data_IF_741785503199
#
_entry.id   IF_741785503199
#
_cell.length_a   1.000
_cell.length_b   1.000
_cell.length_c   1.000
_cell.angle_alpha   90.00
_cell.angle_beta   90.00
_cell.angle_gamma   90.00
#
_symmetry.space_group_name_H-M   'P 1'
#
loop_
_entity.id
_entity.type
_entity.pdbx_description
1 polymer ?
#
# COMPACT_ATOMS: atom_id res chain seq x y z
N UNK A 1 6.87 -0.94 27.10
CA UNK A 1 7.30 -2.50 26.08
C UNK A 1 6.47 -3.80 27.07
N UNK A 2 5.93 -4.51 25.82
CA UNK A 2 5.62 -5.89 25.69
C UNK A 2 5.66 -6.18 24.44
N UNK A 3 6.56 -6.70 23.61
CA UNK A 3 6.33 -7.71 22.70
C UNK A 3 5.43 -9.14 22.66
N UNK A 4 4.67 -9.21 21.84
CA UNK A 4 4.26 -10.46 22.14
C UNK A 4 3.46 -10.91 20.75
N UNK A 5 3.85 -11.75 19.75
CA UNK A 5 3.49 -12.15 18.27
C UNK A 5 4.26 -13.19 18.35
N UNK A 6 3.57 -14.42 17.43
CA UNK A 6 2.20 -14.98 16.97
C UNK A 6 2.44 -16.73 17.41
N UNK A 7 1.52 -17.21 16.85
CA UNK A 7 1.38 -18.52 16.48
C UNK A 7 -0.02 -19.15 17.05
N UNK A 8 -1.34 -19.60 15.95
CA UNK A 8 -1.51 -20.30 15.72
C UNK A 8 -2.94 -20.69 14.78
N UNK A 9 -2.82 -21.05 13.72
CA UNK A 9 -3.53 -22.47 13.38
C UNK A 9 -4.87 -21.68 13.03
N UNK A 10 -5.08 -21.26 11.36
CA UNK A 10 -5.64 -22.34 9.79
C UNK A 10 -6.85 -22.82 10.87
N UNK A 11 -7.96 -22.65 10.79
CA UNK A 11 -8.88 -23.82 9.85
C UNK A 11 -9.69 -23.05 9.30
N UNK A 12 -10.36 -22.70 8.14
CA UNK A 12 -11.57 -22.74 7.23
C UNK A 12 -11.56 -22.81 6.09
N UNK A 13 -12.07 -24.00 5.01
CA UNK A 13 -12.85 -23.78 4.32
C UNK A 13 -12.84 -23.15 2.66
N UNK A 14 -11.72 -24.49 2.04
CA UNK A 14 -12.61 -24.45 0.42
C UNK A 14 -13.82 -23.22 0.00
N UNK A 15 -13.37 -22.87 -0.92
CA UNK A 15 -14.19 -22.19 -1.84
C UNK A 15 -13.00 -21.69 -2.88
N UNK A 16 -12.95 -22.13 -4.25
CA UNK A 16 -13.12 -21.96 -6.13
C UNK A 16 -12.36 -23.16 -6.54
N UNK A 17 -13.78 -23.41 -7.45
CA UNK A 17 -14.10 -23.39 -8.45
C UNK A 17 -13.38 -23.21 -9.55
N UNK A 18 -12.68 -24.02 -10.49
CA UNK A 18 -12.96 -24.38 -12.11
C UNK A 18 -11.70 -22.98 -12.58
N UNK A 19 -10.90 -23.66 -13.25
CA UNK A 19 -10.47 -22.44 -14.34
C UNK A 19 -9.60 -23.42 -15.08
N UNK A 20 -10.28 -23.74 -15.99
CA UNK A 20 -10.00 -24.70 -17.35
C UNK A 20 -8.61 -23.28 -18.34
N UNK A 21 -7.77 -24.45 -18.42
CA UNK A 21 -7.60 -24.52 -19.87
C UNK A 21 -6.26 -25.03 -19.99
N UNK A 22 -6.91 -25.73 -21.57
CA UNK A 22 -5.76 -26.69 -22.46
C UNK A 22 -4.40 -27.14 -22.66
N UNK A 23 -4.19 -27.98 -22.48
CA UNK A 23 -2.78 -28.54 -23.54
C UNK A 23 -2.69 -29.62 -23.02
N UNK A 24 -2.53 -30.89 -24.04
CA UNK A 24 -1.52 -31.68 -24.43
C UNK A 24 -1.23 -33.23 -22.99
N UNK A 25 -1.82 -33.77 -23.50
CA UNK A 25 -1.25 -35.50 -23.17
C UNK A 25 -0.19 -35.86 -23.48
N UNK A 26 0.51 -36.17 -22.09
CA UNK A 26 1.37 -37.66 -21.99
C UNK A 26 0.99 -38.52 -21.08
N UNK A 27 0.74 -39.63 -21.37
CA UNK A 27 0.15 -40.83 -20.36
C UNK A 27 2.09 -41.28 -20.42
N UNK A 28 2.51 -41.58 -18.86
CA UNK A 28 3.51 -42.66 -18.44
C UNK A 28 2.94 -42.59 -17.21
N UNK A 29 2.92 -43.98 -16.81
CA UNK A 29 3.10 -44.40 -15.83
C UNK A 29 4.34 -44.76 -15.49
N UNK A 30 5.03 -44.03 -13.84
CA UNK A 30 6.10 -45.05 -13.19
C UNK A 30 6.32 -44.03 -12.01
N UNK A 31 6.18 -45.21 -10.92
CA UNK A 31 6.20 -44.53 -9.33
C UNK A 31 7.87 -44.53 -9.84
N UNK A 32 8.43 -43.41 -8.97
CA UNK A 32 9.84 -43.52 -8.61
C UNK A 32 9.81 -43.03 -7.26
N UNK A 33 9.83 -43.16 -5.93
CA UNK A 33 10.55 -42.80 -5.09
C UNK A 33 12.17 -42.27 -4.68
N UNK A 34 11.83 -41.08 -5.19
CA UNK A 34 12.65 -40.44 -5.09
C UNK A 34 12.93 -39.36 -4.77
N UNK A 35 13.94 -38.73 -3.40
CA UNK A 35 13.63 -37.71 -2.12
C UNK A 35 13.42 -36.57 -3.03
N UNK A 36 12.22 -35.84 -3.03
CA UNK A 36 12.21 -34.53 -3.13
C UNK A 36 12.76 -33.68 -2.34
N UNK A 37 13.86 -33.31 -1.55
CA UNK A 37 14.01 -32.22 -1.15
C UNK A 37 13.70 -31.32 -2.15
N UNK A 38 12.99 -30.64 -2.40
CA UNK A 38 12.44 -29.80 -3.08
C UNK A 38 13.41 -28.58 -2.07
N UNK A 39 14.62 -27.71 -3.21
CA UNK A 39 14.90 -26.43 -2.46
C UNK A 39 13.68 -25.73 -2.21
N UNK A 40 13.14 -25.31 -1.37
CA UNK A 40 11.74 -24.28 -1.19
C UNK A 40 12.76 -22.91 -1.94
N UNK A 41 12.46 -23.00 -3.43
CA UNK A 41 12.74 -21.38 -4.13
C UNK A 41 11.94 -20.77 -3.00
N UNK A 42 12.19 -19.70 -2.74
CA UNK A 42 12.34 -18.79 -1.82
C UNK A 42 11.70 -17.93 -3.29
N UNK A 43 10.90 -17.82 -3.62
CA UNK A 43 9.94 -17.27 -4.48
C UNK A 43 9.55 -15.55 -3.51
N UNK A 44 11.18 -15.03 -3.27
CA UNK A 44 11.20 -14.03 -3.30
C UNK A 44 10.77 -13.36 -4.59
N UNK A 45 9.07 -13.22 -4.63
CA UNK A 45 8.61 -11.78 -5.36
C UNK A 45 9.47 -10.75 -5.40
N UNK A 46 10.48 -10.49 -6.56
CA UNK A 46 10.88 -9.62 -6.97
C UNK A 46 10.72 -8.59 -6.32
N UNK A 47 9.89 -7.99 -4.81
CA UNK A 47 9.70 -6.42 -4.86
C UNK A 47 10.74 -5.35 -4.96
N UNK A 48 10.53 -4.46 -6.41
CA UNK A 48 11.21 -3.57 -6.65
C UNK A 48 10.11 -2.57 -7.24
N UNK A 49 9.25 -2.67 -6.21
CA UNK A 49 8.20 -0.88 -6.55
C UNK A 49 7.97 -0.55 -4.92
N UNK A 50 7.98 0.53 -4.76
CA UNK A 50 7.65 0.70 -3.27
C UNK A 50 6.46 0.58 -2.77
N UNK A 51 5.81 -0.45 -2.33
CA UNK A 51 4.24 -0.95 -1.52
C UNK A 51 3.68 0.08 -1.15
N UNK A 52 2.68 0.71 -1.57
CA UNK A 52 1.70 1.45 -0.67
C UNK A 52 1.48 1.72 0.64
N UNK A 53 2.26 2.50 1.53
CA UNK A 53 2.01 2.61 2.90
C UNK A 53 0.62 2.54 3.52
N UNK A 54 -0.35 2.26 2.62
CA UNK A 54 -2.15 1.84 2.89
C UNK A 54 -2.58 0.63 1.98
N UNK A 55 -1.28 0.01 1.82
CA UNK A 55 -2.18 -1.48 1.15
C UNK A 55 -3.05 -2.85 2.04
N UNK A 56 -2.48 -2.76 3.65
CA UNK A 56 -3.14 -3.07 4.21
C UNK A 56 -4.55 -2.74 4.75
N UNK A 57 -5.19 -1.75 4.42
CA UNK A 57 -6.06 -0.73 4.77
C UNK A 57 -7.43 -1.20 4.36
N UNK A 58 -8.13 -2.03 4.69
CA UNK A 58 -8.82 -2.32 3.93
C UNK A 58 -10.41 -1.50 3.89
N UNK A 59 -10.71 -0.45 4.49
CA UNK A 59 -11.34 0.61 4.33
C UNK A 59 -11.28 1.72 3.12
N UNK A 60 -12.80 1.97 2.53
CA UNK A 60 -12.90 2.96 1.28
C UNK A 60 -11.76 4.03 1.47
N UNK A 61 -11.37 4.86 2.72
CA UNK A 61 -10.20 6.17 2.67
C UNK A 61 -9.22 4.98 2.21
N UNK A 62 -8.60 3.69 2.65
CA UNK A 62 -7.03 3.03 2.66
C UNK A 62 -7.17 2.92 0.80
N UNK A 63 -8.68 2.36 0.33
CA UNK A 63 -8.58 2.22 -1.01
C UNK A 63 -8.30 3.46 -2.23
N UNK A 64 -8.42 5.05 -1.55
CA UNK A 64 -8.10 5.77 -2.24
C UNK A 64 -6.95 6.55 -2.01
N UNK A 65 -6.47 6.41 -1.13
CA UNK A 65 -4.75 6.36 -0.32
C UNK A 65 -4.19 5.82 -1.14
N UNK A 66 -4.26 4.40 -1.40
CA UNK A 66 -3.48 3.73 -2.21
C UNK A 66 -3.70 4.10 -4.09
N UNK A 67 -4.56 4.14 -4.63
CA UNK A 67 -4.63 4.83 -5.20
C UNK A 67 -4.24 5.84 -5.69
N UNK A 68 -4.37 7.19 -4.97
CA UNK A 68 -3.82 8.28 -5.13
C UNK A 68 -2.03 7.63 -5.16
N UNK A 69 -1.72 7.35 -4.15
CA UNK A 69 -0.08 6.79 -4.29
C UNK A 69 0.41 6.52 -5.46
N UNK A 70 -0.13 5.42 -5.99
CA UNK A 70 0.30 4.97 -7.25
C UNK A 70 0.30 5.86 -8.15
N UNK A 71 -1.26 6.67 -8.17
CA UNK A 71 -1.27 7.74 -9.40
C UNK A 71 0.13 8.39 -9.56
N UNK A 72 0.32 8.79 -8.39
CA UNK A 72 1.43 10.36 -8.00
C UNK A 72 2.69 9.36 -8.49
N UNK A 73 3.09 8.35 -7.82
CA UNK A 73 4.37 7.68 -8.11
C UNK A 73 4.48 7.25 -9.65
N UNK A 74 3.26 7.02 -10.77
CA UNK A 74 3.58 7.02 -11.69
C UNK A 74 3.02 8.61 -12.55
N UNK A 75 3.55 9.92 -12.22
CA UNK A 75 3.15 11.10 -12.33
C UNK A 75 1.59 11.63 -12.74
N UNK A 76 1.35 10.95 -11.80
CA UNK A 76 0.12 11.18 -12.93
C UNK A 76 -1.04 12.20 -11.84
N UNK A 77 -0.83 13.41 -11.54
CA UNK A 77 -0.57 14.22 -10.38
C UNK A 77 -2.26 15.12 -10.68
N UNK A 78 -2.49 14.78 -11.50
CA UNK A 78 -4.30 15.61 -11.62
C UNK A 78 -5.20 14.03 -11.31
N UNK A 79 -5.18 13.07 -11.53
CA UNK A 79 -5.51 11.48 -11.32
C UNK A 79 -5.41 11.47 -9.84
N UNK A 80 -4.17 11.91 -8.96
CA UNK A 80 -3.61 11.91 -7.70
C UNK A 80 -4.90 12.69 -7.06
N UNK A 81 -4.99 13.94 -7.81
CA UNK A 81 -5.92 15.24 -6.98
C UNK A 81 -7.18 14.92 -6.78
N UNK A 82 -7.69 14.42 -8.25
CA UNK A 82 -9.46 13.82 -7.83
C UNK A 82 -9.32 12.76 -7.11
N UNK A 83 -8.51 12.01 -6.88
CA UNK A 83 -8.85 10.91 -5.58
C UNK A 83 -8.60 11.12 -4.15
N UNK A 84 -7.81 12.07 -4.01
CA UNK A 84 -7.07 12.59 -2.73
C UNK A 84 -9.31 13.73 -2.71
N UNK A 85 -9.38 14.50 -3.50
CA UNK A 85 -10.42 15.03 -3.55
C UNK A 85 -11.50 14.40 -2.85
N UNK A 86 -11.75 12.81 -3.35
CA UNK A 86 -12.69 11.89 -2.92
C UNK A 86 -12.15 11.58 -1.29
N UNK A 87 -11.21 11.41 -1.17
CA UNK A 87 -10.63 10.48 0.36
C UNK A 87 -11.18 11.81 1.22
N UNK A 88 -10.79 12.77 1.27
CA UNK A 88 -11.34 14.20 1.61
C UNK A 88 -12.70 14.43 1.95
N UNK A 89 -13.58 13.85 1.51
CA UNK A 89 -15.22 14.07 1.50
C UNK A 89 -15.57 12.72 2.19
N UNK A 90 -14.66 11.80 2.65
CA UNK A 90 -15.04 10.35 2.88
C UNK A 90 -14.43 10.80 4.45
N UNK A 91 -13.34 11.20 4.69
CA UNK A 91 -13.09 11.41 6.40
C UNK A 91 -12.21 12.93 5.81
N UNK A 92 -13.03 14.13 6.14
CA UNK A 92 -12.06 15.03 6.32
C UNK A 92 -11.16 15.70 7.35
N UNK A 93 -11.33 14.73 8.10
CA UNK A 93 -10.38 14.85 9.80
C UNK A 93 -9.40 14.01 9.69
N UNK A 94 -9.23 13.08 8.29
CA UNK A 94 -8.26 11.86 8.46
C UNK A 94 -6.84 12.95 8.24
N UNK A 95 -5.91 13.02 8.77
CA UNK A 95 -4.58 13.55 9.29
C UNK A 95 -3.57 13.12 7.71
N UNK A 96 -3.92 11.77 6.92
CA UNK A 96 -3.04 10.90 5.86
C UNK A 96 -3.40 11.78 4.70
N UNK A 97 -4.53 12.00 4.39
CA UNK A 97 -5.53 12.51 3.34
C UNK A 97 -4.69 13.81 2.84
N UNK A 98 -4.41 14.89 4.20
CA UNK A 98 -3.96 16.00 4.05
C UNK A 98 -2.43 15.93 3.75
N UNK A 99 -1.78 14.87 4.58
CA UNK A 99 -0.24 14.89 4.41
C UNK A 99 -0.04 14.27 2.31
N UNK A 100 -1.08 13.28 2.08
CA UNK A 100 -0.62 12.60 0.86
C UNK A 100 -0.87 13.92 -0.30
N UNK A 101 -1.29 15.36 0.15
CA UNK A 101 -2.25 16.24 -0.93
C UNK A 101 -1.00 17.18 -0.53
N UNK A 102 -0.21 17.20 0.63
CA UNK A 102 0.93 17.90 0.80
C UNK A 102 2.40 17.58 0.08
N UNK A 103 2.46 15.98 0.17
CA UNK A 103 3.39 15.43 -1.06
C UNK A 103 2.78 15.84 -2.47
N UNK A 104 1.51 16.09 -2.91
CA UNK A 104 1.16 15.94 -4.48
C UNK A 104 1.24 17.56 -4.61
N UNK A 105 0.97 18.63 -3.54
CA UNK A 105 1.73 19.74 -4.18
C UNK A 105 3.18 20.02 -4.15
N UNK A 106 3.72 18.97 -3.04
CA UNK A 106 5.43 19.54 -3.44
C UNK A 106 5.97 19.31 -5.14
N UNK A 107 5.37 17.36 -5.05
CA UNK A 107 6.34 17.01 -6.35
C UNK A 107 4.97 17.82 -7.77
N UNK A 108 4.37 18.70 -7.81
CA UNK A 108 3.87 19.64 -8.42
C UNK A 108 3.99 21.15 -8.13
N UNK A 109 5.52 21.45 -7.77
CA UNK A 109 6.30 22.88 -7.19
C UNK A 109 5.60 23.75 -6.78
N UNK A 110 4.65 23.28 -5.53
CA UNK A 110 4.36 24.22 -5.29
C UNK A 110 4.34 24.42 -3.79
N UNK A 111 5.78 24.29 -3.04
CA UNK A 111 6.23 23.65 -1.95
C UNK A 111 5.12 24.80 -0.97
N UNK A 112 4.63 26.01 -1.03
CA UNK A 112 3.71 27.10 0.04
C UNK A 112 2.54 26.11 0.48
N UNK A 113 2.01 25.99 -0.81
CA UNK A 113 1.04 24.80 -0.40
C UNK A 113 1.05 23.54 0.72
N UNK A 114 2.08 23.26 0.20
CA UNK A 114 2.77 21.73 0.68
C UNK A 114 2.75 22.13 2.44
N UNK A 115 3.79 23.09 2.46
CA UNK A 115 3.56 23.42 3.93
C UNK A 115 2.68 23.77 4.66
N UNK A 116 1.24 24.44 3.88
CA UNK A 116 0.12 24.91 4.48
C UNK A 116 -1.12 23.50 4.96
N UNK A 117 -0.90 22.29 4.10
CA UNK A 117 -1.41 20.87 4.00
C UNK A 117 -0.76 20.12 5.28
N UNK A 118 0.23 20.06 5.15
CA UNK A 118 1.81 19.42 6.30
C UNK A 118 1.17 20.16 7.86
N UNK A 119 0.92 21.41 7.60
CA UNK A 119 0.88 22.03 9.30
C UNK A 119 -1.03 21.61 9.45
N UNK A 120 -1.77 21.44 8.27
CA UNK A 120 -3.00 21.31 9.09
C UNK A 120 -2.92 19.78 9.40
N UNK A 121 -2.15 18.76 8.35
CA UNK A 121 -2.05 17.43 8.97
C UNK A 121 -2.01 16.97 10.48
N UNK A 122 -0.78 17.99 10.67
CA UNK A 122 0.03 17.93 12.34
C UNK A 122 -1.26 18.68 13.22
N UNK A 123 -2.05 19.39 12.94
CA UNK A 123 -3.38 19.94 13.48
C UNK A 123 -4.56 19.18 14.06
N UNK A 124 -4.78 17.80 13.47
CA UNK A 124 -5.76 17.13 13.40
C UNK A 124 -4.90 15.65 14.14
N UNK A 125 -4.06 15.78 14.90
CA UNK A 125 -3.65 14.50 15.49
C UNK A 125 -3.26 13.96 14.49
N UNK A 126 -1.88 13.76 13.62
CA UNK A 126 -1.61 12.18 13.19
C UNK A 126 -0.75 11.50 14.10
N UNK A 127 -0.86 10.57 13.67
CA UNK A 127 -0.47 8.75 15.13
C UNK A 127 1.15 9.28 15.05
N UNK A 128 2.39 8.90 15.85
CA UNK A 128 4.01 8.91 15.81
C UNK A 128 4.52 8.79 14.17
N UNK A 129 4.30 7.46 13.88
CA UNK A 129 4.81 7.85 12.47
C UNK A 129 4.22 8.52 11.31
N UNK A 130 3.32 8.77 11.33
CA UNK A 130 3.14 9.98 10.52
C UNK A 130 3.43 11.36 10.47
N UNK A 131 3.67 11.58 11.89
CA UNK A 131 3.72 13.00 12.73
C UNK A 131 5.57 12.97 12.03
N UNK A 132 6.33 11.73 12.61
CA UNK A 132 7.61 12.14 11.92
C UNK A 132 7.74 12.30 10.26
N UNK A 133 6.82 11.76 9.85
CA UNK A 133 6.70 11.89 7.91
C UNK A 133 6.39 13.54 7.46
N UNK A 134 5.39 13.72 8.30
CA UNK A 134 4.96 14.85 8.18
C UNK A 134 6.05 16.30 8.48
N UNK A 135 7.16 16.10 9.72
CA UNK A 135 7.98 16.81 9.88
C UNK A 135 9.12 16.74 9.10
N UNK A 136 9.22 15.35 9.07
CA UNK A 136 10.21 15.67 7.45
C UNK A 136 10.25 15.95 6.37
N UNK A 137 9.01 15.78 5.97
CA UNK A 137 8.44 16.36 4.83
C UNK A 137 8.76 18.06 4.73
N UNK A 138 8.23 18.81 6.40
CA UNK A 138 8.43 20.17 6.77
C UNK A 138 9.89 20.56 6.50
N UNK A 139 10.62 19.93 6.98
CA UNK A 139 12.21 20.16 6.68
C UNK A 139 12.91 20.41 5.67
N UNK A 140 12.18 19.71 4.73
CA UNK A 140 12.55 20.22 3.15
C UNK A 140 12.04 20.87 2.36
N UNK A 141 10.75 21.51 2.74
CA UNK A 141 10.40 22.81 2.53
C UNK A 141 11.07 24.01 2.84
N UNK A 142 12.26 24.05 3.66
CA UNK A 142 12.62 25.56 4.31
C UNK A 142 14.04 25.15 4.07
#
# INVERSE_FOLDING_TARGET
>A
MKYYTPSQFIASCLKKESFAKKGLTVLALTGVLAGCSTPVLIQQEDQPATSSPYEQRQDALGTLLNQAWNARESGRLDEAESTLGRAMRISPTAPEVYYQLALLRHDQGRPEQSRQLAERALSLGPGFMLERKINHLLRTLY
#
